data_IF_602296447631
#
_entry.id   IF_602296447631
#
_cell.length_a   1.000
_cell.length_b   1.000
_cell.length_c   1.000
_cell.angle_alpha   90.00
_cell.angle_beta   90.00
_cell.angle_gamma   90.00
#
_symmetry.space_group_name_H-M   'P 1'
#
loop_
_entity.id
_entity.type
_entity.pdbx_description
1 polymer ?
#
# COMPACT_ATOMS: atom_id res chain seq x y z
N UNK A 1 11.29 -16.37 -10.99
CA UNK A 1 11.66 -17.55 -9.98
C UNK A 1 11.28 -18.85 -10.58
N UNK A 2 12.13 -19.66 -10.03
CA UNK A 2 11.68 -21.28 -10.88
C UNK A 2 10.35 -21.49 -10.75
N UNK A 3 10.06 -22.18 -11.57
CA UNK A 3 8.66 -23.01 -11.35
C UNK A 3 8.51 -23.64 -10.10
N UNK A 4 9.77 -24.74 -9.87
CA UNK A 4 9.82 -25.72 -8.87
C UNK A 4 10.16 -24.90 -7.42
N UNK A 5 10.32 -23.69 -7.19
CA UNK A 5 10.14 -22.36 -6.02
C UNK A 5 8.53 -22.19 -5.65
N UNK A 6 7.57 -21.94 -6.61
CA UNK A 6 6.28 -21.83 -6.67
C UNK A 6 5.32 -23.14 -6.27
N UNK A 7 5.93 -23.97 -6.87
CA UNK A 7 5.25 -25.47 -6.29
C UNK A 7 5.34 -25.18 -5.00
N UNK A 8 7.15 -25.19 -4.20
CA UNK A 8 7.13 -25.13 -2.67
C UNK A 8 6.28 -24.32 -2.10
N UNK A 9 6.11 -23.14 -2.46
CA UNK A 9 5.68 -22.35 -1.67
C UNK A 9 4.16 -22.34 -1.82
N UNK A 10 3.50 -23.26 -2.34
CA UNK A 10 2.01 -23.68 -2.37
C UNK A 10 1.85 -25.17 -1.54
N UNK A 11 2.80 -25.46 -1.18
CA UNK A 11 3.21 -26.59 -0.36
C UNK A 11 2.52 -27.78 -1.25
N UNK A 12 3.62 -27.54 -2.62
CA UNK A 12 2.93 -28.65 -3.43
C UNK A 12 1.98 -28.91 -4.00
N UNK A 13 0.92 -28.07 -3.80
CA UNK A 13 -0.79 -28.22 -4.24
C UNK A 13 -1.21 -27.86 -5.81
N UNK A 14 -0.19 -27.25 -6.42
CA UNK A 14 0.14 -27.14 -7.85
C UNK A 14 1.23 -27.58 -8.46
N UNK A 15 0.88 -28.72 -9.63
CA UNK A 15 2.50 -28.87 -10.31
C UNK A 15 2.46 -28.23 -11.33
N UNK A 16 3.96 -28.17 -11.29
CA UNK A 16 5.00 -27.35 -12.42
C UNK A 16 3.47 -26.93 -13.88
N UNK A 17 3.18 -28.03 -14.24
CA UNK A 17 2.50 -28.26 -15.42
C UNK A 17 0.94 -26.96 -15.44
N UNK A 18 0.38 -27.37 -14.15
CA UNK A 18 -0.68 -26.29 -13.94
C UNK A 18 -0.36 -24.82 -13.82
N UNK A 19 0.83 -24.42 -13.00
CA UNK A 19 1.83 -23.42 -13.17
C UNK A 19 1.86 -22.74 -14.24
N UNK A 20 1.86 -23.71 -15.22
CA UNK A 20 2.06 -22.61 -16.86
C UNK A 20 1.46 -22.51 -17.55
N UNK A 21 0.34 -23.38 -17.31
CA UNK A 21 -0.89 -23.47 -17.64
C UNK A 21 -1.83 -22.27 -17.23
N UNK A 22 -1.44 -22.03 -15.86
CA UNK A 22 -2.13 -20.48 -15.48
C UNK A 22 -1.61 -19.50 -15.99
N UNK A 23 -0.08 -19.51 -15.96
CA UNK A 23 0.74 -18.23 -16.66
C UNK A 23 0.37 -18.13 -17.99
N UNK A 24 0.10 -18.70 -18.73
CA UNK A 24 -0.09 -18.95 -20.52
C UNK A 24 -1.60 -18.05 -20.31
N UNK A 25 -2.17 -18.59 -19.36
CA UNK A 25 -4.05 -18.18 -19.30
C UNK A 25 -3.77 -16.99 -19.11
N UNK A 26 -3.19 -16.37 -17.79
CA UNK A 26 -2.92 -14.47 -17.84
C UNK A 26 -2.58 -13.61 -18.85
N UNK A 27 -1.47 -14.70 -19.39
CA UNK A 27 -0.81 -13.66 -19.93
C UNK A 27 -1.73 -13.71 -21.55
N UNK A 28 -2.26 -14.54 -22.10
CA UNK A 28 -3.32 -14.24 -22.76
C UNK A 28 -4.52 -13.68 -22.44
N UNK A 29 -4.92 -13.05 -21.30
CA UNK A 29 -6.52 -12.37 -20.70
C UNK A 29 -5.54 -10.96 -20.41
N UNK A 30 -4.22 -10.86 -20.49
CA UNK A 30 -3.70 -9.67 -20.44
C UNK A 30 -3.05 -8.96 -21.84
N UNK A 31 -3.86 -9.41 -22.82
CA UNK A 31 -3.15 -9.53 -24.41
C UNK A 31 -1.68 -9.31 -24.16
N UNK A 32 -0.62 -9.77 -23.16
CA UNK A 32 0.73 -10.07 -23.17
C UNK A 32 1.00 -8.08 -22.85
N UNK A 33 0.36 -7.53 -22.51
CA UNK A 33 0.15 -5.99 -21.72
C UNK A 33 0.75 -6.04 -20.33
N UNK A 34 1.98 -5.91 -19.73
CA UNK A 34 2.51 -6.26 -18.69
C UNK A 34 2.89 -5.11 -17.98
N UNK A 35 3.27 -3.85 -19.19
CA UNK A 35 3.30 -2.98 -18.70
C UNK A 35 2.08 -1.77 -18.44
N UNK A 36 2.03 -1.97 -16.60
CA UNK A 36 1.60 -0.46 -16.06
C UNK A 36 1.98 0.29 -15.04
N UNK A 37 2.11 1.57 -14.94
CA UNK A 37 2.63 2.08 -13.58
C UNK A 37 2.53 1.64 -12.50
N UNK A 38 3.41 1.08 -11.87
CA UNK A 38 3.41 0.85 -10.59
C UNK A 38 3.23 1.43 -9.42
N UNK A 39 2.13 0.92 -8.63
CA UNK A 39 1.90 2.03 -7.51
C UNK A 39 3.23 2.58 -6.69
N UNK A 40 3.89 1.79 -6.43
CA UNK A 40 5.36 2.22 -5.92
C UNK A 40 6.02 3.14 -6.65
N UNK A 41 5.79 3.21 -8.04
CA UNK A 41 6.68 4.51 -9.05
C UNK A 41 5.78 5.26 -8.90
N UNK A 42 4.51 5.52 -9.15
CA UNK A 42 3.15 6.66 -8.81
C UNK A 42 4.00 6.94 -7.23
N UNK A 43 3.75 6.46 -6.43
CA UNK A 43 4.47 6.82 -4.81
C UNK A 43 5.32 8.01 -4.71
N UNK A 44 6.84 6.65 -5.58
CA UNK A 44 7.71 8.39 -5.79
C UNK A 44 7.84 9.24 -6.45
N UNK A 45 7.15 9.02 -7.62
CA UNK A 45 7.04 10.18 -8.14
C UNK A 45 6.18 11.68 -7.68
N UNK A 46 5.76 11.06 -6.84
CA UNK A 46 4.74 12.24 -6.32
C UNK A 46 5.35 12.50 -4.76
N UNK A 47 5.91 11.53 -4.07
CA UNK A 47 6.76 11.96 -2.90
C UNK A 47 7.82 12.90 -3.51
N UNK A 48 8.64 12.64 -4.40
CA UNK A 48 9.66 13.57 -4.93
C UNK A 48 9.24 14.99 -5.33
N UNK A 49 8.21 14.96 -5.95
CA UNK A 49 7.09 16.28 -6.11
C UNK A 49 6.80 16.95 -4.98
N UNK A 50 6.34 16.77 -3.93
CA UNK A 50 6.02 16.83 -3.02
C UNK A 50 7.33 17.31 -1.84
N UNK A 51 8.52 16.75 -2.33
CA UNK A 51 9.96 16.86 -1.42
C UNK A 51 9.62 16.10 -0.02
N UNK A 52 8.57 14.94 -0.26
CA UNK A 52 8.45 14.53 0.86
C UNK A 52 9.78 13.83 2.21
N UNK A 53 10.24 13.32 3.18
CA UNK A 53 10.94 12.92 4.02
C UNK A 53 10.83 11.24 3.71
N UNK A 54 12.12 10.10 3.81
CA UNK A 54 12.23 9.51 4.23
C UNK A 54 11.03 8.31 4.70
N UNK A 55 11.34 9.24 6.22
CA UNK A 55 10.46 8.86 7.22
C UNK A 55 8.26 8.70 6.53
N UNK A 56 8.24 9.76 5.51
CA UNK A 56 7.06 10.00 5.03
C UNK A 56 6.84 8.94 4.17
N UNK A 57 7.48 8.71 3.34
CA UNK A 57 8.05 7.88 2.22
C UNK A 57 7.75 6.07 2.41
N UNK A 58 8.32 5.57 3.63
CA UNK A 58 8.17 4.54 4.40
C UNK A 58 6.62 4.37 5.21
N UNK A 59 6.16 5.32 5.29
CA UNK A 59 4.77 5.14 6.00
C UNK A 59 3.87 5.42 4.66
N UNK A 60 4.21 6.12 3.97
CA UNK A 60 3.32 5.79 2.73
C UNK A 60 3.18 4.76 2.02
N UNK A 61 4.41 4.28 1.87
CA UNK A 61 4.49 2.76 1.20
C UNK A 61 3.66 1.57 2.15
N UNK A 62 4.00 1.67 3.67
CA UNK A 62 2.99 0.82 4.25
C UNK A 62 1.13 0.76 3.88
N UNK A 63 1.16 2.15 4.03
CA UNK A 63 -0.49 2.60 3.97
C UNK A 63 -0.99 2.28 2.52
N UNK A 64 -0.09 2.53 1.47
CA UNK A 64 -0.20 1.83 -0.35
C UNK A 64 -0.26 0.03 -0.29
N UNK A 65 0.74 -0.40 0.94
CA UNK A 65 0.75 -1.92 0.91
C UNK A 65 -0.65 -2.44 1.53
N UNK A 66 -1.23 -1.86 2.50
CA UNK A 66 -2.57 -2.03 2.96
C UNK A 66 -3.89 -1.72 2.42
N UNK A 67 -3.58 -0.93 1.34
CA UNK A 67 -4.25 -0.38 0.30
C UNK A 67 -4.68 -1.95 -0.53
N UNK A 68 -4.17 -3.05 -0.80
CA UNK A 68 -3.99 -4.43 -1.21
C UNK A 68 -4.78 -4.78 -1.03
N UNK A 69 -4.90 -5.01 0.65
CA UNK A 69 -5.50 -5.80 1.23
C UNK A 69 -7.88 -5.51 1.54
N UNK A 70 -7.79 -4.50 1.02
CA UNK A 70 -9.23 -4.08 0.89
C UNK A 70 -9.46 -3.59 -0.24
N UNK A 71 -10.44 -4.64 -0.56
CA UNK A 71 -11.36 -4.97 -1.98
C UNK A 71 -12.21 -3.05 -2.44
N UNK A 72 -11.89 -2.53 -1.74
CA UNK A 72 -12.72 -1.14 -1.46
C UNK A 72 -11.47 -0.40 -2.78
N UNK A 73 -10.21 -0.49 -2.40
CA UNK A 73 -9.40 0.18 -3.13
C UNK A 73 -8.95 -0.54 -4.21
N UNK A 74 -9.55 -1.72 -4.61
CA UNK A 74 -8.88 -2.55 -5.62
C UNK A 74 -9.64 -0.94 -7.23
N UNK A 75 -10.46 -0.72 -7.34
CA UNK A 75 -11.25 -0.09 -8.38
C UNK A 75 -10.80 1.08 -8.47
N UNK A 76 -9.75 1.47 -7.76
CA UNK A 76 -8.78 2.50 -7.80
C UNK A 76 -7.57 2.71 -8.45
N UNK A 77 -7.16 3.54 -9.36
CA UNK A 77 -6.05 3.90 -10.28
C UNK A 77 -5.08 3.67 -9.32
N UNK A 78 -3.69 3.68 -9.56
CA UNK A 78 -2.34 3.21 -8.88
C UNK A 78 -2.03 4.28 -8.80
N UNK A 79 -1.85 5.55 -9.29
CA UNK A 79 -1.85 7.01 -8.72
C UNK A 79 -2.79 7.77 -7.83
N UNK A 80 -3.74 7.56 -8.27
CA UNK A 80 -4.66 7.87 -6.79
C UNK A 80 -4.77 7.34 -5.64
N UNK A 81 -4.21 5.94 -5.51
CA UNK A 81 -3.73 5.05 -4.64
C UNK A 81 -2.57 5.64 -3.50
N UNK A 82 -1.49 5.47 -4.37
CA UNK A 82 -0.47 6.74 -3.90
C UNK A 82 -0.51 7.41 -3.49
N UNK A 83 -1.19 8.60 -3.91
CA UNK A 83 -1.77 10.24 -3.22
C UNK A 83 -2.27 10.24 -2.08
N UNK A 84 -3.28 9.20 -1.84
CA UNK A 84 -3.86 8.60 -0.82
C UNK A 84 -3.47 8.43 0.00
N UNK A 85 -2.32 7.50 0.15
CA UNK A 85 -1.18 6.83 1.29
C UNK A 85 -0.22 7.98 1.50
N UNK A 86 0.19 8.98 0.54
CA UNK A 86 0.99 10.13 0.98
C UNK A 86 0.45 10.93 1.51
N UNK A 87 -0.83 11.38 0.79
CA UNK A 87 -1.35 12.62 2.34
C UNK A 87 -1.80 11.95 3.48
N UNK A 88 -1.92 10.39 3.49
CA UNK A 88 -2.50 10.77 5.04
C UNK A 88 -0.96 10.21 5.73
N UNK A 89 0.15 9.69 5.18
CA UNK A 89 1.25 10.12 5.83
C UNK A 89 1.60 11.33 6.32
N UNK A 90 1.38 11.83 5.34
CA UNK A 90 1.76 13.79 5.84
C UNK A 90 1.26 13.91 6.97
N UNK A 91 -0.45 13.47 6.73
CA UNK A 91 -1.27 14.36 7.89
C UNK A 91 -0.83 13.69 9.56
N UNK A 92 -0.43 12.04 9.29
CA UNK A 92 -0.48 11.90 10.83
C UNK A 92 1.32 12.15 11.59
N UNK A 93 2.13 12.34 10.26
CA UNK A 93 3.58 12.40 10.52
C UNK A 93 3.77 14.76 11.06
N UNK A 94 2.56 14.99 11.36
CA UNK A 94 2.72 16.50 11.87
C UNK A 94 3.41 17.25 11.30
N UNK A 95 4.55 16.68 9.57
CA UNK A 95 4.80 17.77 8.51
C UNK A 95 3.77 19.05 8.43
N UNK A 96 3.37 19.59 9.15
CA UNK A 96 1.99 20.42 8.68
C UNK A 96 2.91 21.89 8.99
N UNK A 97 2.44 22.41 7.65
CA UNK A 97 2.60 23.93 7.48
C UNK A 97 3.58 24.11 6.04
N UNK A 98 2.86 24.07 4.83
CA UNK A 98 2.74 24.48 3.70
C UNK A 98 3.70 23.38 2.85
N UNK A 99 2.77 22.50 2.38
CA UNK A 99 3.75 22.34 0.99
C UNK A 99 2.81 21.62 -0.01
N UNK A 100 3.58 21.67 -1.53
CA UNK A 100 1.92 21.48 -2.63
C UNK A 100 1.60 19.92 -2.92
N UNK A 101 0.48 20.12 -1.86
CA UNK A 101 0.21 18.50 -2.54
C UNK A 101 0.09 18.55 -3.63
N UNK A 102 0.46 17.99 -4.67
CA UNK A 102 0.58 18.41 -6.23
C UNK A 102 -1.05 18.43 -6.72
N UNK A 103 -1.64 19.47 -7.10
CA UNK A 103 -2.92 19.77 -7.43
C UNK A 103 -3.75 18.68 -8.46
N UNK A 104 -2.75 17.72 -9.02
CA UNK A 104 -3.49 16.61 -9.37
C UNK A 104 -4.62 15.94 -9.00
N UNK A 105 -4.62 15.76 -7.49
CA UNK A 105 -5.60 15.06 -7.08
C UNK A 105 -6.76 15.96 -6.13
N UNK A 106 -8.00 15.76 -6.07
CA UNK A 106 -8.87 16.57 -4.93
C UNK A 106 -8.71 15.92 -3.60
N UNK A 107 -8.75 16.73 -2.78
CA UNK A 107 -9.20 16.33 -1.31
C UNK A 107 -9.66 15.72 -0.82
N UNK A 108 -11.32 15.41 -1.56
CA UNK A 108 -12.28 14.97 -1.99
C UNK A 108 -12.35 13.63 -2.15
N UNK A 109 -11.79 13.39 -3.37
CA UNK A 109 -11.72 11.86 -4.14
C UNK A 109 -10.21 11.22 -3.11
N UNK A 110 -9.10 11.73 -2.70
CA UNK A 110 -8.29 10.95 -1.69
C UNK A 110 -8.95 10.62 -0.40
N UNK A 111 -9.92 11.93 0.70
CA UNK A 111 -10.47 11.42 1.68
C UNK A 111 -11.58 10.30 1.35
N UNK A 112 -12.00 9.55 0.38
CA UNK A 112 -12.70 8.39 0.26
C UNK A 112 -11.74 7.47 0.15
N UNK A 113 -10.19 7.17 -0.01
CA UNK A 113 -9.38 5.93 -0.41
C UNK A 113 -8.56 5.77 1.36
N UNK A 114 -8.28 7.16 1.98
CA UNK A 114 -7.28 6.91 3.30
C UNK A 114 -8.32 6.27 4.44
N UNK A 115 -9.63 6.23 4.66
CA UNK A 115 -10.35 5.70 5.96
C UNK A 115 -10.22 3.81 5.67
N UNK A 116 -9.97 3.37 4.54
CA UNK A 116 -9.71 1.72 3.94
C UNK A 116 -7.98 1.66 4.40
N UNK A 117 -7.16 2.74 4.05
CA UNK A 117 -6.16 2.21 4.82
C UNK A 117 -6.01 2.61 6.04
N UNK A 118 -6.52 3.14 6.93
CA UNK A 118 -6.44 3.61 8.53
C UNK A 118 -6.77 2.52 9.14
N UNK A 119 -8.23 2.30 8.16
CA UNK A 119 -9.14 0.63 8.99
C UNK A 119 -7.89 -0.65 8.76
N UNK A 120 -7.76 -0.34 7.98
CA UNK A 120 -6.61 -1.89 7.57
C UNK A 120 -5.43 -1.60 8.73
N UNK A 121 -4.51 -0.36 8.79
CA UNK A 121 -4.00 -0.77 9.56
C UNK A 121 -3.91 -0.82 11.37
N UNK A 122 -5.09 -0.32 11.67
CA UNK A 122 -5.82 -0.63 13.14
C UNK A 122 -5.84 -1.91 13.24
N UNK A 123 -6.55 -2.81 12.42
CA UNK A 123 -6.47 -4.44 12.14
C UNK A 123 -5.56 -4.86 12.04
N UNK A 124 -4.24 -4.54 12.00
CA UNK A 124 -2.95 -5.05 11.43
C UNK A 124 -2.80 -5.73 12.18
N UNK A 125 -2.80 -6.69 13.44
CA UNK A 125 -2.58 -7.55 14.75
C UNK A 125 -3.81 -9.01 13.86
N UNK A 126 -4.78 -8.64 13.43
CA UNK A 126 -6.11 -9.66 13.37
C UNK A 126 -5.22 -10.67 12.29
N UNK A 127 -5.52 -12.02 12.81
CA UNK A 127 -5.22 -13.42 12.29
C UNK A 127 -5.74 -13.11 10.24
N UNK A 128 -4.86 -14.03 9.50
CA UNK A 128 -5.26 -13.99 8.43
C UNK A 128 -5.10 -12.77 7.52
N UNK A 129 -4.42 -11.37 8.04
CA UNK A 129 -3.99 -10.27 7.66
C UNK A 129 -2.83 -9.47 7.76
N UNK A 130 -1.68 -9.74 9.14
CA UNK A 130 -1.40 -9.77 9.79
C UNK A 130 0.45 -9.45 8.75
N UNK A 131 0.15 -10.63 7.82
CA UNK A 131 1.66 -10.35 6.95
C UNK A 131 2.28 -8.79 6.70
N UNK A 132 1.38 -7.76 6.21
CA UNK A 132 1.83 -6.59 5.92
C UNK A 132 2.19 -5.86 7.28
N UNK A 133 1.64 -6.02 8.50
CA UNK A 133 1.51 -5.45 9.40
C UNK A 133 3.09 -6.54 10.38
N UNK A 134 3.47 -6.96 10.50
CA UNK A 134 4.80 -8.03 10.66
C UNK A 134 5.89 -7.42 9.83
N UNK A 135 5.98 -7.59 8.22
CA UNK A 135 6.53 -6.53 7.86
C UNK A 135 7.38 -5.71 8.03
N UNK A 136 6.21 -4.43 8.23
CA UNK A 136 6.80 -3.16 9.05
C UNK A 136 6.68 -2.92 10.28
N UNK A 137 6.40 -4.25 11.48
CA UNK A 137 7.00 -3.93 12.61
C UNK A 137 8.54 -4.42 13.20
N UNK A 138 9.15 -5.01 12.22
CA UNK A 138 10.05 -5.09 11.79
C UNK A 138 11.51 -3.98 12.27
N UNK A 139 12.43 -4.16 12.96
CA UNK A 139 13.53 -2.97 12.83
C UNK A 139 14.01 -2.13 12.02
N UNK A 140 14.27 -3.47 10.77
CA UNK A 140 14.84 -2.40 9.27
C UNK A 140 13.58 -1.61 8.54
N UNK A 141 12.04 -1.97 9.78
CA UNK A 141 11.42 -1.14 8.69
C UNK A 141 10.77 -0.39 10.03
N UNK A 142 11.66 0.16 11.18
CA UNK A 142 11.36 0.83 11.78
C UNK A 142 10.40 1.17 12.93
N UNK A 143 9.71 -0.57 12.78
CA UNK A 143 8.74 -0.20 13.80
C UNK A 143 7.44 0.50 12.95
N UNK A 144 7.28 0.78 12.15
CA UNK A 144 6.70 1.47 10.98
C UNK A 144 4.90 1.30 10.77
N UNK A 145 4.65 0.12 11.79
CA UNK A 145 3.11 -0.07 11.67
C UNK A 145 2.80 0.12 12.89
N UNK A 146 3.56 -0.31 14.00
CA UNK A 146 3.31 -0.12 14.83
C UNK A 146 2.81 1.67 15.51
N UNK A 147 3.97 2.25 15.01
CA UNK A 147 4.24 4.14 15.06
C UNK A 147 2.51 4.36 14.18
N UNK A 148 2.26 3.71 13.32
CA UNK A 148 1.42 4.22 12.76
C UNK A 148 -0.09 4.20 13.26
N UNK A 149 0.02 2.71 13.80
CA UNK A 149 -1.42 2.47 14.84
C UNK A 149 -1.83 3.28 15.77
N UNK A 150 -0.52 3.66 16.80
CA UNK A 150 -0.52 4.86 18.01
C UNK A 150 -1.02 5.86 17.19
N UNK A 151 -0.61 6.55 16.17
CA UNK A 151 -0.93 7.71 15.50
C UNK A 151 -2.09 8.24 15.30
N UNK A 152 -2.90 6.48 14.66
CA UNK A 152 -4.21 6.83 14.14
C UNK A 152 -5.02 6.64 15.16
N UNK A 153 -4.92 6.04 16.44
CA UNK A 153 -5.27 6.01 17.34
C UNK A 153 -6.00 7.75 18.71
N UNK A 154 -4.61 8.19 18.09
CA UNK A 154 -4.74 9.38 18.64
C UNK A 154 -5.29 10.56 18.17
N UNK A 155 -5.41 10.08 16.34
CA UNK A 155 -6.27 11.38 15.98
C UNK A 155 -7.66 10.95 15.84
N UNK A 156 -8.26 10.06 16.24
CA UNK A 156 -9.62 9.44 16.39
C UNK A 156 -10.16 9.55 17.57
N UNK A 157 -8.78 10.17 18.64
CA UNK A 157 -9.40 10.58 20.52
C UNK A 157 -9.38 12.21 20.31
N UNK A 158 -8.64 12.92 18.97
CA UNK A 158 -9.11 14.16 18.96
C UNK A 158 -9.90 14.57 18.96
N UNK A 159 -10.89 15.76 20.13
CA UNK A 159 -12.21 16.28 18.99
C UNK A 159 -12.24 17.03 18.22
N UNK A 160 -13.51 17.22 17.78
CA UNK A 160 -13.63 17.92 16.57
C UNK A 160 -13.39 19.25 16.50
#
# INVERSE_FOLDING_TARGET
PEPAFLCLLSADSFSRAELLRAERRILSRLDFRLHHPGPLLCLGLLAALAGSSPQVMLLATYFLELSLLEAEAAGWEPGRRAAAALSLAHRLLDEGGSRPQPELYSPEELGTLEPCMSRAALQGPAPGRAAVFLKYARPQRQGTSLAAACLLRRLQSEPP
#
